data_IF_273590448122
#
_entry.id   IF_273590448122
#
_cell.length_a   1.000
_cell.length_b   1.000
_cell.length_c   1.000
_cell.angle_alpha   90.00
_cell.angle_beta   90.00
_cell.angle_gamma   90.00
#
_symmetry.space_group_name_H-M   'P 1'
#
loop_
_entity.id
_entity.type
_entity.pdbx_description
1 polymer ?
#
# COMPACT_ATOMS: atom_id res chain seq x y z
N UNK A 1 -31.67 -9.82 14.01
CA UNK A 1 -30.41 -8.69 14.58
C UNK A 1 -29.17 -10.00 13.85
N UNK A 2 -28.98 -11.27 14.44
CA UNK A 2 -27.96 -12.07 14.03
C UNK A 2 -27.90 -11.98 12.17
N UNK A 3 -28.50 -12.04 11.66
CA UNK A 3 -28.15 -12.41 10.61
C UNK A 3 -27.12 -11.38 9.43
N UNK A 4 -27.29 -10.16 10.33
CA UNK A 4 -26.83 -8.72 9.39
C UNK A 4 -25.21 -8.80 10.24
N UNK A 5 -24.98 -9.30 11.26
CA UNK A 5 -23.87 -9.49 11.61
C UNK A 5 -22.85 -10.00 11.07
N UNK A 6 -23.66 -11.46 10.51
CA UNK A 6 -22.35 -12.42 9.99
C UNK A 6 -22.22 -12.51 8.66
N UNK A 7 -23.10 -11.85 7.98
CA UNK A 7 -23.43 -11.06 6.24
C UNK A 7 -22.41 -9.75 6.22
N UNK A 8 -22.24 -9.02 7.04
CA UNK A 8 -21.00 -8.37 7.49
C UNK A 8 -19.63 -8.73 7.53
N UNK A 9 -19.53 -9.60 8.64
CA UNK A 9 -18.41 -10.15 8.84
C UNK A 9 -17.89 -11.23 7.71
N UNK A 10 -18.29 -11.81 6.75
CA UNK A 10 -17.93 -12.18 5.63
C UNK A 10 -17.93 -11.58 4.52
N UNK A 11 -18.45 -10.40 4.02
CA UNK A 11 -18.09 -9.40 3.56
C UNK A 11 -16.70 -8.71 3.77
N UNK A 12 -16.83 -8.10 5.07
CA UNK A 12 -15.33 -7.62 5.72
C UNK A 12 -14.27 -8.64 5.32
N UNK A 13 -14.33 -9.57 5.42
CA UNK A 13 -12.84 -11.10 5.11
C UNK A 13 -12.79 -10.87 3.52
N UNK A 14 -14.08 -11.41 2.79
CA UNK A 14 -13.78 -11.04 1.79
C UNK A 14 -13.32 -9.91 0.79
N UNK A 15 -13.92 -8.66 1.39
CA UNK A 15 -13.25 -7.40 0.58
C UNK A 15 -11.71 -7.36 0.76
N UNK A 16 -11.47 -7.50 2.29
CA UNK A 16 -10.13 -7.51 2.66
C UNK A 16 -9.61 -8.86 2.23
N UNK A 17 -9.72 -9.66 2.09
CA UNK A 17 -8.74 -10.73 1.33
C UNK A 17 -8.33 -10.78 -0.25
N UNK A 18 -9.53 -10.43 -0.75
CA UNK A 18 -9.09 -9.87 -1.89
C UNK A 18 -8.53 -8.73 -2.38
N UNK A 19 -8.72 -7.54 -1.56
CA UNK A 19 -7.61 -6.67 -1.53
C UNK A 19 -6.56 -7.16 -1.19
N UNK A 20 -5.71 -7.63 -0.14
CA UNK A 20 -4.30 -8.26 0.07
C UNK A 20 -3.80 -8.95 -0.93
N UNK A 21 -4.94 -9.96 -0.94
CA UNK A 21 -4.48 -10.76 -2.38
C UNK A 21 -3.99 -10.09 -3.31
N UNK A 22 -4.73 -8.93 -3.97
CA UNK A 22 -3.80 -8.11 -5.19
C UNK A 22 -2.73 -7.59 -4.90
N UNK A 23 -2.78 -7.22 -3.80
CA UNK A 23 -1.46 -6.51 -3.53
C UNK A 23 -0.59 -7.12 -3.80
N UNK A 24 -0.21 -8.34 -2.82
CA UNK A 24 0.50 -9.28 -2.69
C UNK A 24 1.32 -10.25 -3.95
N UNK A 25 -0.28 -10.33 -5.02
CA UNK A 25 -0.13 -11.14 -6.29
C UNK A 25 0.64 -10.26 -7.42
N UNK A 26 0.27 -8.71 -7.20
CA UNK A 26 0.93 -7.62 -7.62
C UNK A 26 2.26 -7.17 -7.49
N UNK A 27 3.17 -7.20 -6.14
CA UNK A 27 3.95 -7.01 -6.12
C UNK A 27 4.85 -8.00 -6.27
N UNK A 28 4.26 -9.04 -6.14
CA UNK A 28 5.07 -10.24 -6.32
C UNK A 28 5.70 -10.89 -8.22
N UNK A 29 4.46 -10.48 -8.84
CA UNK A 29 4.36 -10.89 -10.00
C UNK A 29 4.82 -10.03 -11.03
N UNK A 30 5.31 -8.46 -10.46
CA UNK A 30 5.87 -7.79 -11.24
C UNK A 30 7.69 -7.87 -11.22
N UNK A 31 7.83 -8.89 -10.44
CA UNK A 31 9.73 -8.72 -9.97
C UNK A 31 9.77 -10.04 -11.17
N UNK A 32 9.53 -10.82 -11.62
CA UNK A 32 9.80 -11.57 -12.71
C UNK A 32 9.37 -10.91 -14.38
N UNK A 33 8.29 -9.99 -14.58
CA UNK A 33 8.22 -8.73 -15.06
C UNK A 33 9.28 -7.67 -15.69
N UNK A 34 10.09 -8.12 -15.09
CA UNK A 34 11.23 -6.46 -15.11
C UNK A 34 11.75 -6.39 -16.21
N UNK A 35 12.73 -7.78 -16.52
CA UNK A 35 13.53 -7.86 -18.04
C UNK A 35 12.30 -7.17 -18.85
N UNK A 36 10.96 -8.05 -18.97
CA UNK A 36 10.47 -7.77 -20.29
C UNK A 36 10.09 -6.40 -20.27
N UNK A 37 9.56 -6.12 -19.48
CA UNK A 37 9.11 -3.95 -18.97
C UNK A 37 10.76 -3.81 -19.52
N UNK A 38 11.83 -3.89 -19.29
CA UNK A 38 13.14 -3.03 -20.08
C UNK A 38 13.36 -3.59 -21.40
N UNK A 39 12.55 -4.60 -21.94
CA UNK A 39 12.59 -4.66 -23.34
C UNK A 39 11.83 -4.32 -23.81
N UNK A 40 10.12 -4.00 -23.66
CA UNK A 40 9.12 -3.33 -23.91
C UNK A 40 9.75 -1.86 -23.85
N UNK A 41 10.06 -0.96 -23.01
CA UNK A 41 10.26 0.55 -23.08
C UNK A 41 11.64 0.67 -23.81
N UNK A 42 12.86 -0.13 -24.31
CA UNK A 42 14.04 0.18 -24.95
C UNK A 42 14.91 0.48 -23.41
N UNK A 43 14.69 0.53 -21.67
CA UNK A 43 15.46 0.89 -20.55
C UNK A 43 15.95 0.06 -20.11
N UNK A 44 16.94 0.59 -19.34
CA UNK A 44 18.24 0.05 -18.03
C UNK A 44 17.10 -0.89 -17.41
N UNK A 45 17.88 -1.94 -16.77
CA UNK A 45 17.00 -2.47 -16.09
C UNK A 45 17.06 -1.49 -14.51
N UNK A 46 17.95 -0.36 -14.06
CA UNK A 46 18.23 -0.05 -12.81
C UNK A 46 17.21 1.09 -12.91
N UNK A 47 16.19 1.19 -14.31
CA UNK A 47 15.50 2.55 -14.18
C UNK A 47 14.26 2.02 -14.00
N UNK A 48 14.42 0.67 -14.66
CA UNK A 48 12.40 0.34 -14.73
C UNK A 48 12.63 -0.79 -13.22
N UNK A 49 13.51 -0.73 -12.46
CA UNK A 49 13.34 -1.02 -10.69
C UNK A 49 12.72 -0.34 -10.19
N UNK A 50 12.56 1.31 -10.35
CA UNK A 50 11.92 2.17 -10.05
C UNK A 50 9.99 1.46 -10.19
N UNK A 51 9.77 0.98 -11.13
CA UNK A 51 8.41 -0.14 -10.59
C UNK A 51 7.94 -0.34 -9.70
N UNK A 52 9.23 -1.04 -9.37
CA UNK A 52 8.72 -1.48 -7.90
C UNK A 52 9.20 -0.85 -6.64
N UNK A 53 10.29 -0.13 -6.41
CA UNK A 53 10.88 0.73 -5.87
C UNK A 53 9.77 1.73 -5.34
N UNK A 54 9.50 2.34 -6.53
CA UNK A 54 8.20 3.53 -6.03
C UNK A 54 6.96 3.45 -5.29
N UNK A 55 6.87 1.99 -5.60
CA UNK A 55 5.48 1.56 -5.14
C UNK A 55 5.67 1.16 -3.51
N UNK A 56 6.81 0.12 -3.65
CA UNK A 56 7.32 -0.02 -2.36
C UNK A 56 7.67 1.47 -0.82
N UNK A 57 8.09 1.98 -1.51
CA UNK A 57 8.75 3.60 -0.71
C UNK A 57 7.18 4.27 -0.75
N UNK A 58 5.90 4.36 -1.46
CA UNK A 58 5.26 4.73 -1.20
C UNK A 58 4.43 4.23 -0.29
N UNK A 59 4.30 2.68 0.05
CA UNK A 59 3.22 1.73 1.10
C UNK A 59 4.15 2.06 2.22
N UNK A 60 5.12 2.10 2.47
CA UNK A 60 5.59 2.20 3.74
C UNK A 60 5.74 3.81 4.16
N UNK A 61 5.77 4.67 3.28
CA UNK A 61 5.51 6.19 3.41
C UNK A 61 4.19 6.88 3.78
N UNK A 62 3.09 6.26 3.20
CA UNK A 62 1.81 6.52 3.47
C UNK A 62 1.01 5.50 4.58
N UNK A 63 1.35 4.28 5.15
CA UNK A 63 0.92 3.58 5.31
C UNK A 63 0.43 3.93 7.12
N UNK A 64 1.82 4.21 7.76
CA UNK A 64 1.08 4.98 8.97
C UNK A 64 -0.02 5.68 8.75
N UNK A 65 0.02 6.95 8.09
CA UNK A 65 -0.87 8.07 7.81
C UNK A 65 -2.24 7.26 7.29
N UNK A 66 -2.20 6.76 6.47
CA UNK A 66 -3.24 5.89 6.08
C UNK A 66 -4.17 5.12 7.53
N UNK A 67 -3.58 4.46 8.13
CA UNK A 67 -3.71 4.41 9.13
C UNK A 67 -4.63 4.75 10.13
N UNK A 68 -4.07 6.06 10.42
CA UNK A 68 -4.28 7.20 11.24
C UNK A 68 -6.01 7.87 10.46
N UNK A 69 -5.86 8.49 9.12
CA UNK A 69 -6.91 8.56 8.83
C UNK A 69 -7.75 7.73 8.60
N UNK A 70 -7.73 6.87 8.55
CA UNK A 70 -8.75 5.31 8.54
C UNK A 70 -9.60 5.40 9.70
N UNK A 71 -9.17 5.76 10.98
CA UNK A 71 -9.50 6.02 12.40
C UNK A 71 -10.45 7.03 11.99
N UNK A 72 -9.91 7.95 11.62
CA UNK A 72 -10.77 9.57 11.63
C UNK A 72 -12.09 9.19 10.50
N UNK A 73 -11.83 8.93 9.30
CA UNK A 73 -12.84 8.86 8.41
C UNK A 73 -13.85 7.57 8.52
N UNK A 74 -13.15 6.81 8.95
CA UNK A 74 -13.18 5.19 8.82
C UNK A 74 -13.00 3.87 8.11
N UNK A 75 -12.86 2.71 8.67
CA UNK A 75 -12.38 2.02 8.07
C UNK A 75 -12.72 1.48 6.75
N UNK A 76 -14.07 1.58 6.70
CA UNK A 76 -15.08 0.93 4.87
C UNK A 76 -14.45 1.50 4.07
N UNK A 77 -14.79 2.98 4.38
CA UNK A 77 -14.64 4.43 3.52
C UNK A 77 -13.26 4.16 2.88
N UNK A 78 -12.27 4.23 4.20
CA UNK A 78 -10.67 4.14 3.80
C UNK A 78 -10.60 3.18 2.64
N UNK A 79 -11.14 2.09 3.02
CA UNK A 79 -10.81 0.35 2.14
C UNK A 79 -11.59 0.78 1.19
N UNK A 80 -12.25 1.40 0.90
CA UNK A 80 -13.26 1.70 -0.59
C UNK A 80 -12.54 2.18 -1.10
N UNK A 81 -11.47 3.62 -0.47
CA UNK A 81 -11.08 4.59 -1.23
C UNK A 81 -9.84 3.85 -1.72
N UNK A 82 -8.93 2.84 -0.63
CA UNK A 82 -7.98 2.20 -1.06
C UNK A 82 -7.97 1.42 -2.16
N UNK A 83 -8.84 0.29 -1.96
CA UNK A 83 -9.29 -0.08 -3.44
C UNK A 83 -9.69 0.83 -4.69
N UNK A 84 -10.59 1.62 -4.64
CA UNK A 84 -10.57 2.47 -5.71
C UNK A 84 -9.24 3.16 -6.74
N UNK A 85 -8.92 3.56 -5.40
CA UNK A 85 -7.04 3.99 -6.13
C UNK A 85 -6.22 3.15 -6.89
N UNK A 86 -6.11 2.04 -5.72
CA UNK A 86 -5.60 0.54 -6.38
C UNK A 86 -6.03 0.13 -8.00
N UNK A 87 -7.32 -0.03 -7.76
CA UNK A 87 -7.92 -0.05 -9.45
C UNK A 87 -7.22 0.63 -10.17
N UNK A 88 -7.78 2.16 -9.94
CA UNK A 88 -7.16 3.25 -10.82
C UNK A 88 -5.87 3.20 -11.63
N UNK A 89 -5.21 3.21 -10.55
CA UNK A 89 -4.06 3.06 -10.70
C UNK A 89 -3.23 1.82 -11.31
N UNK A 90 -3.69 0.88 -10.83
CA UNK A 90 -3.82 -0.75 -11.84
C UNK A 90 -4.41 -0.32 -13.44
N UNK A 91 -5.12 0.39 -13.58
CA UNK A 91 -5.77 0.54 -14.89
C UNK A 91 -4.57 1.45 -15.73
N UNK A 92 -3.95 2.36 -15.43
CA UNK A 92 -3.53 3.34 -15.43
C UNK A 92 -1.60 2.48 -16.41
N UNK A 93 -1.51 1.64 -14.85
CA UNK A 93 -0.53 0.78 -15.17
C UNK A 93 -0.73 0.02 -16.39
N UNK A 94 -1.69 -0.65 -16.64
CA UNK A 94 -2.14 -1.54 -17.96
C UNK A 94 -1.90 -0.72 -18.95
N UNK A 95 -2.42 -0.03 -19.48
CA UNK A 95 -2.61 0.81 -20.78
C UNK A 95 -1.21 2.46 -21.07
N UNK A 96 -0.47 2.34 -20.09
CA UNK A 96 0.44 3.46 -19.91
C UNK A 96 1.80 3.23 -21.33
N UNK A 97 1.80 4.10 -22.04
CA UNK A 97 2.75 4.04 -22.93
C UNK A 97 4.16 4.09 -22.86
N UNK A 98 4.72 4.58 -21.32
CA UNK A 98 5.61 5.12 -21.47
C UNK A 98 6.01 4.72 -19.48
N UNK A 99 7.59 4.26 -19.35
CA UNK A 99 8.68 4.15 -18.33
C UNK A 99 7.83 4.93 -17.37
N UNK A 100 8.32 6.33 -17.40
CA UNK A 100 7.79 7.06 -16.34
C UNK A 100 6.03 7.10 -15.87
N UNK A 101 5.16 7.01 -17.09
CA UNK A 101 4.00 6.87 -16.47
C UNK A 101 3.97 6.04 -15.91
N UNK A 102 4.42 4.94 -16.12
CA UNK A 102 4.15 3.40 -15.16
C UNK A 102 4.74 3.53 -14.11
N UNK A 103 5.95 3.89 -13.97
CA UNK A 103 6.56 4.86 -12.22
C UNK A 103 5.40 5.73 -11.28
N UNK A 104 4.94 6.43 -12.49
CA UNK A 104 4.24 7.37 -11.57
C UNK A 104 2.58 6.89 -11.42
N UNK A 105 2.14 5.88 -11.92
CA UNK A 105 0.86 4.83 -12.05
C UNK A 105 1.25 3.97 -10.37
N UNK A 106 2.62 3.71 -10.05
CA UNK A 106 3.10 2.68 -9.40
C UNK A 106 3.00 3.40 -8.31
N UNK A 107 3.38 4.32 -8.54
CA UNK A 107 3.63 5.27 -6.84
C UNK A 107 2.03 5.35 -6.79
N UNK A 108 1.26 5.93 -7.24
CA UNK A 108 0.07 5.77 -7.12
C UNK A 108 -1.04 4.75 -6.44
N UNK A 109 -0.55 3.29 -7.22
CA UNK A 109 -1.15 2.25 -6.74
C UNK A 109 -0.71 1.86 -5.42
N UNK A 110 0.73 2.14 -4.69
CA UNK A 110 1.20 2.60 -3.47
C UNK A 110 0.67 2.66 -2.64
N UNK A 111 -0.03 4.29 -2.88
CA UNK A 111 -0.83 4.94 -2.04
C UNK A 111 -2.18 4.28 -1.85
N UNK A 112 -2.95 3.56 -2.52
CA UNK A 112 -4.13 2.68 -2.83
C UNK A 112 -3.76 1.28 -1.84
N UNK A 113 -2.55 1.03 -1.65
CA UNK A 113 -2.47 -0.50 -1.39
C UNK A 113 -1.78 0.06 0.54
N UNK A 114 -1.34 1.32 0.95
CA UNK A 114 -1.41 1.93 1.83
C UNK A 114 -2.43 1.94 2.95
N UNK A 115 -3.44 2.32 1.85
CA UNK A 115 -5.13 2.19 2.51
C UNK A 115 -5.54 1.14 2.87
N UNK A 116 -5.32 0.25 2.14
CA UNK A 116 -6.27 -1.08 1.75
C UNK A 116 -5.50 -1.99 3.34
N UNK A 117 -4.31 -2.14 3.33
CA UNK A 117 -3.93 -3.09 4.70
C UNK A 117 -4.34 -2.27 6.37
N UNK A 118 -4.06 -0.81 6.74
CA UNK A 118 -4.27 -0.63 7.93
C UNK A 118 -6.33 -0.74 7.90
N UNK A 119 -6.62 -0.33 7.11
CA UNK A 119 -8.16 -0.51 7.04
C UNK A 119 -8.51 -1.38 7.27
N UNK A 120 -8.09 -2.55 6.35
CA UNK A 120 -8.51 -4.02 5.96
C UNK A 120 -8.80 -4.91 7.51
N UNK A 121 -7.71 -4.45 8.35
CA UNK A 121 -7.38 -4.87 9.77
C UNK A 121 -7.96 -4.61 10.63
N UNK A 122 -8.25 -3.41 10.59
CA UNK A 122 -9.03 -2.43 11.49
C UNK A 122 -10.48 -2.60 11.48
N UNK A 123 -11.00 -3.42 10.54
CA UNK A 123 -12.48 -3.29 9.44
C UNK A 123 -12.71 -4.93 10.63
N UNK A 124 -11.85 -5.57 9.94
CA UNK A 124 -11.61 -7.09 10.77
C UNK A 124 -12.03 -6.96 11.97
N UNK A 125 -11.17 -6.17 12.84
CA UNK A 125 -11.26 -6.10 14.52
C UNK A 125 -12.12 -5.52 14.86
N UNK A 126 -13.34 -4.56 13.93
CA UNK A 126 -14.74 -3.50 14.10
C UNK A 126 -15.78 -4.66 14.25
N UNK A 127 -15.51 -6.03 13.38
CA UNK A 127 -17.08 -6.28 12.65
C UNK A 127 -17.18 -7.40 13.38
N UNK A 128 -15.91 -8.04 13.80
CA UNK A 128 -15.35 -9.84 14.61
C UNK A 128 -15.77 -9.39 15.87
N UNK A 129 -16.14 -10.23 16.63
CA UNK A 129 -15.81 -10.62 18.09
C UNK A 129 -14.43 -10.84 18.42
N UNK A 130 -13.86 -10.72 19.95
CA UNK A 130 -12.62 -10.59 20.07
C UNK A 130 -12.56 -11.54 19.65
N UNK A 131 -13.07 -12.97 20.14
CA UNK A 131 -12.56 -14.48 20.54
C UNK A 131 -12.17 -14.96 18.59
N UNK A 132 -13.00 -14.05 17.73
CA UNK A 132 -12.70 -14.56 16.66
C UNK A 132 -12.09 -14.02 15.45
N UNK A 133 -11.23 -12.51 15.84
CA UNK A 133 -10.40 -11.13 15.33
C UNK A 133 -9.55 -11.91 14.84
N UNK A 134 -8.89 -13.09 15.27
CA UNK A 134 -7.36 -13.42 14.78
C UNK A 134 -7.13 -14.31 13.94
N UNK A 135 -8.61 -15.27 13.90
CA UNK A 135 -8.64 -16.23 13.19
C UNK A 135 -9.26 -15.71 11.46
N UNK A 136 -10.06 -14.66 11.66
CA UNK A 136 -10.12 -13.70 10.52
C UNK A 136 -9.16 -12.91 9.95
N UNK A 137 -8.09 -11.86 10.68
CA UNK A 137 -6.83 -11.90 10.07
C UNK A 137 -6.36 -12.66 9.39
N UNK A 138 -6.19 -13.73 10.10
CA UNK A 138 -5.36 -15.02 9.65
C UNK A 138 -5.56 -15.80 8.66
N UNK A 139 -6.80 -15.61 8.43
CA UNK A 139 -7.18 -15.95 6.98
C UNK A 139 -7.11 -15.40 5.94
N UNK A 140 -7.33 -13.81 6.19
CA UNK A 140 -6.85 -12.82 4.98
C UNK A 140 -5.82 -12.88 5.06
N UNK A 141 -4.53 -12.67 6.09
CA UNK A 141 -3.17 -12.95 5.84
C UNK A 141 -2.66 -13.65 4.54
N UNK A 142 -3.59 -15.33 5.47
CA UNK A 142 -2.80 -16.42 4.83
C UNK A 142 -3.51 -16.44 3.17
N UNK A 143 -4.52 -15.69 2.70
CA UNK A 143 -4.63 -15.20 1.52
C UNK A 143 -3.22 -14.38 0.71
N UNK A 144 -2.77 -13.40 1.61
CA UNK A 144 -2.38 -12.79 1.01
C UNK A 144 -0.73 -13.21 1.21
N UNK A 145 -0.13 -14.54 1.72
CA UNK A 145 0.66 -15.11 1.65
C UNK A 145 0.57 -16.42 0.26
N UNK A 146 -0.75 -16.92 0.43
CA UNK A 146 -0.52 -17.84 -0.81
C UNK A 146 -0.61 -16.96 -2.56
N UNK A 147 -0.58 -15.50 -2.49
CA UNK A 147 -0.84 -14.22 -3.31
C UNK A 147 1.07 -14.66 -4.03
N UNK A 148 1.89 -14.15 -2.51
CA UNK A 148 3.16 -14.00 -2.64
C UNK A 148 3.27 -15.12 -3.03
N UNK A 149 3.15 -16.27 -2.62
CA UNK A 149 3.58 -17.64 -3.37
C UNK A 149 3.47 -17.89 -4.64
N UNK A 150 2.08 -17.76 -5.66
CA UNK A 150 1.56 -17.78 -6.58
C UNK A 150 2.08 -16.29 -7.30
N UNK A 151 2.43 -15.27 -7.17
CA UNK A 151 3.13 -14.10 -8.12
C UNK A 151 3.64 -14.26 -8.80
N UNK A 152 4.91 -15.14 -8.60
CA UNK A 152 6.04 -15.07 -9.59
C UNK A 152 5.21 -16.31 -10.72
N UNK A 153 4.73 -17.17 -10.34
CA UNK A 153 4.71 -18.15 -11.56
C UNK A 153 3.38 -17.49 -12.46
N UNK A 154 2.54 -16.60 -12.08
CA UNK A 154 1.43 -15.86 -12.47
C UNK A 154 2.31 -14.69 -13.31
N UNK A 155 3.47 -14.13 -13.01
CA UNK A 155 3.86 -12.97 -13.31
C UNK A 155 4.84 -13.48 -14.84
N UNK A 156 5.87 -14.62 -14.06
CA UNK A 156 6.48 -15.82 -15.73
C UNK A 156 5.32 -16.20 -16.75
N UNK A 157 4.21 -16.41 -16.19
CA UNK A 157 3.12 -17.48 -17.19
C UNK A 157 2.65 -15.94 -18.48
N UNK A 158 2.21 -14.77 -17.72
CA UNK A 158 1.92 -13.48 -18.28
C UNK A 158 2.43 -13.13 -19.22
N UNK A 159 4.07 -13.17 -18.53
CA UNK A 159 4.72 -12.24 -18.99
C UNK A 159 5.46 -12.81 -20.45
N UNK A 160 5.31 -14.65 -20.45
CA UNK A 160 5.59 -15.71 -21.53
C UNK A 160 4.82 -16.01 -22.96
N UNK A 161 3.66 -16.11 -22.43
CA UNK A 161 2.29 -16.09 -23.06
C UNK A 161 1.63 -14.94 -23.44
N UNK A 162 1.56 -13.60 -22.85
CA UNK A 162 0.99 -12.70 -23.23
C UNK A 162 1.57 -11.57 -23.52
N UNK A 163 1.53 -10.77 -22.53
CA UNK A 163 2.55 -9.61 -22.02
C UNK A 163 2.23 -9.04 -20.30
N UNK A 164 3.18 -8.78 -19.75
CA UNK A 164 4.11 -7.73 -18.43
C UNK A 164 2.38 -7.38 -18.05
N UNK A 165 2.03 -6.58 -19.38
CA UNK A 165 0.63 -5.57 -18.72
C UNK A 165 -0.65 -6.29 -18.44
N UNK A 166 -0.84 -7.60 -18.64
CA UNK A 166 -1.93 -8.44 -18.32
C UNK A 166 -2.02 -8.52 -16.62
N UNK A 167 -0.76 -8.60 -15.63
CA UNK A 167 -0.81 -8.59 -14.14
C UNK A 167 -1.70 -7.57 -13.74
N UNK A 168 -1.54 -6.28 -14.37
CA UNK A 168 -2.37 -5.31 -13.97
C UNK A 168 -3.68 -5.40 -14.24
N UNK A 169 -4.26 -6.06 -15.62
CA UNK A 169 -5.51 -6.33 -15.89
C UNK A 169 -6.00 -7.39 -15.04
N UNK A 170 -5.66 -8.25 -14.44
CA UNK A 170 -6.12 -9.65 -13.17
C UNK A 170 -6.23 -8.55 -12.12
N UNK A 171 -6.11 -7.34 -11.64
CA UNK A 171 -6.07 -6.97 -10.40
C UNK A 171 -7.53 -6.27 -10.60
N UNK A 172 -7.82 -5.92 -11.41
CA UNK A 172 -9.36 -5.33 -11.51
C UNK A 172 -10.78 -6.06 -11.68
N UNK A 173 -10.67 -7.14 -12.12
CA UNK A 173 -11.87 -8.37 -11.33
C UNK A 173 -11.58 -8.06 -10.15
N UNK A 174 -10.70 -8.56 -9.38
CA UNK A 174 -10.63 -9.06 -7.95
C UNK A 174 -10.64 -7.59 -7.46
N UNK A 175 -10.26 -6.52 -7.74
CA UNK A 175 -10.61 -4.66 -7.13
C UNK A 175 -12.12 -4.65 -7.20
N UNK A 176 -12.32 -4.84 -8.08
CA UNK A 176 -13.96 -4.96 -8.74
C UNK A 176 -14.92 -5.96 -7.38
N UNK A 177 -14.46 -7.30 -7.17
CA UNK A 177 -15.23 -7.66 -6.21
C UNK A 177 -15.05 -7.42 -4.78
N UNK A 178 -13.70 -6.95 -4.36
CA UNK A 178 -13.41 -6.60 -2.91
C UNK A 178 -14.32 -5.34 -2.96
N UNK A 179 -14.08 -4.32 -3.87
CA UNK A 179 -15.47 -3.22 -3.61
C UNK A 179 -17.06 -3.39 -3.46
N UNK A 180 -16.92 -4.30 -4.79
CA UNK A 180 -18.73 -5.05 -4.36
C UNK A 180 -19.23 -5.62 -2.82
N UNK A 181 -18.16 -6.12 -2.35
CA UNK A 181 -18.18 -6.97 -0.85
C UNK A 181 -17.89 -5.92 -0.15
N UNK A 182 -17.50 -4.38 -0.20
CA UNK A 182 -17.50 -4.02 0.88
C UNK A 182 -18.19 -2.80 1.22
N UNK A 183 -18.56 -2.02 -0.27
CA UNK A 183 -19.47 -1.54 0.00
C UNK A 183 -21.43 -1.52 0.51
N UNK A 184 -21.57 -2.51 0.42
CA UNK A 184 -22.90 -2.91 1.09
C UNK A 184 -22.42 -2.70 3.06
N UNK A 185 -21.34 -3.08 3.47
CA UNK A 185 -21.16 -2.94 4.86
C UNK A 185 -21.61 -1.85 5.80
N UNK A 186 -22.22 -1.92 6.66
CA UNK A 186 -23.24 -0.42 7.44
C UNK A 186 -21.76 0.06 7.43
N UNK A 187 -21.68 1.39 7.35
CA UNK A 187 -20.86 2.04 8.17
C UNK A 187 -21.05 2.63 9.54
N UNK A 188 -20.38 1.46 10.27
CA UNK A 188 -20.65 1.99 11.58
C UNK A 188 -19.34 2.25 12.34
N UNK A 189 -19.86 4.18 12.04
CA UNK A 189 -19.09 4.81 12.81
C UNK A 189 -19.59 5.65 13.94
N UNK A 190 -18.91 5.87 14.94
CA UNK A 190 -18.47 6.43 16.22
C UNK A 190 -16.87 6.91 15.47
N UNK A 191 -17.02 8.26 15.43
CA UNK A 191 -15.94 9.20 14.74
C UNK A 191 -15.19 9.05 16.18
N UNK A 192 -13.86 8.98 15.75
CA UNK A 192 -13.08 9.36 17.48
C UNK A 192 -12.52 10.70 17.06
N UNK A 193 -12.84 11.16 18.40
CA UNK A 193 -13.01 12.82 18.69
C UNK A 193 -11.22 13.35 18.04
N UNK A 194 -10.27 12.45 17.45
CA UNK A 194 -9.11 12.82 17.68
C UNK A 194 -8.52 12.41 15.90
N UNK A 195 -8.55 12.83 15.37
CA UNK A 195 -7.96 12.73 13.96
C UNK A 195 -7.18 13.91 13.41
N UNK A 196 -5.94 14.91 14.11
CA UNK A 196 -5.03 15.73 13.25
C UNK A 196 -4.31 14.67 12.70
N UNK A 197 -4.26 14.56 10.75
CA UNK A 197 -3.04 13.87 9.88
C UNK A 197 -2.14 14.62 10.68
N UNK A 198 -0.92 14.11 10.84
CA UNK A 198 0.41 14.71 10.72
C UNK A 198 0.97 15.25 9.31
N UNK A 199 0.53 15.84 8.29
CA UNK A 199 0.97 16.33 7.09
C UNK A 199 2.44 16.67 7.19
N UNK A 200 2.85 17.13 8.01
CA UNK A 200 4.31 17.50 8.07
C UNK A 200 5.24 15.90 8.18
N UNK A 201 5.17 15.28 8.98
CA UNK A 201 5.35 13.96 9.20
C UNK A 201 5.24 13.26 7.55
N UNK A 202 4.35 13.56 7.26
CA UNK A 202 3.99 12.56 6.01
C UNK A 202 5.21 13.57 4.83
N UNK A 203 4.80 14.59 4.63
CA UNK A 203 5.87 15.10 3.94
C UNK A 203 7.27 14.78 3.93
N UNK A 204 7.62 14.59 5.45
CA UNK A 204 9.15 14.18 5.56
C UNK A 204 9.53 12.89 5.63
N UNK A 205 8.25 11.75 5.49
CA UNK A 205 8.84 10.61 5.27
C UNK A 205 8.99 10.39 3.49
N UNK A 206 8.07 10.97 2.96
CA UNK A 206 7.91 11.36 2.06
C UNK A 206 9.00 11.42 1.16
N UNK A 207 9.83 12.84 1.42
CA UNK A 207 11.20 13.33 1.11
C UNK A 207 11.92 12.62 1.43
N UNK A 208 12.31 11.78 2.70
CA UNK A 208 12.93 10.83 3.20
C UNK A 208 13.19 9.46 2.46
N UNK A 209 12.43 8.96 1.98
CA UNK A 209 12.21 7.94 1.07
C UNK A 209 12.35 7.84 -0.35
N UNK A 210 12.04 9.07 -1.07
CA UNK A 210 12.73 9.86 -2.08
C UNK A 210 13.65 9.76 -2.87
N UNK A 211 14.18 10.30 -1.43
CA UNK A 211 16.15 11.09 -1.09
C UNK A 211 16.35 9.62 -1.39
N UNK A 212 15.90 8.07 -0.65
CA UNK A 212 16.67 7.04 -0.45
C UNK A 212 16.76 6.05 -1.96
N UNK A 213 15.52 6.35 -2.34
CA UNK A 213 15.80 5.41 -3.85
C UNK A 213 16.57 6.06 -4.67
N UNK A 214 16.85 7.16 -4.79
CA UNK A 214 17.44 8.18 -5.60
C UNK A 214 19.08 8.14 -5.18
N UNK A 215 19.06 7.47 -3.63
CA UNK A 215 20.47 7.05 -3.06
C UNK A 215 21.27 5.72 -4.01
N UNK A 216 19.97 5.22 -3.73
CA UNK A 216 20.07 3.17 -3.98
C UNK A 216 20.13 3.20 -5.73
N UNK A 217 20.10 3.86 -6.63
CA UNK A 217 19.91 4.35 -8.04
C UNK A 217 20.94 4.52 -8.17
N UNK A 218 22.12 5.50 -7.47
CA UNK A 218 23.30 6.22 -7.68
C UNK A 218 24.20 5.42 -7.36
N UNK A 219 23.99 4.34 -5.79
CA UNK A 219 24.98 3.45 -5.89
C UNK A 219 25.18 2.52 -6.57
N UNK A 220 24.12 2.27 -7.36
CA UNK A 220 24.47 0.87 -8.45
C UNK A 220 25.24 1.75 -9.85
N UNK A 221 25.33 2.68 -9.99
CA UNK A 221 25.56 3.54 -11.69
C UNK A 221 27.04 4.54 -11.14
N UNK A 222 26.94 5.17 -10.42
CA UNK A 222 28.49 6.40 -10.02
C UNK A 222 29.16 5.87 -8.88
N UNK A 223 30.50 6.69 -9.44
CA UNK A 223 31.02 6.90 -7.93
C UNK A 223 30.59 7.59 -6.60
N UNK A 224 31.05 7.03 -5.74
CA UNK A 224 30.17 7.58 -4.12
C UNK A 224 30.68 9.60 -3.98
N UNK A 225 31.57 9.73 -5.10
CA UNK A 225 31.95 11.04 -4.31
C UNK A 225 31.00 12.03 -5.37
N UNK A 226 30.16 11.73 -5.83
CA UNK A 226 29.45 13.02 -6.76
C UNK A 226 28.63 14.25 -5.77
N UNK A 227 28.88 15.10 -6.15
CA UNK A 227 27.63 16.30 -5.58
C UNK A 227 26.57 15.81 -5.33
N UNK A 228 25.87 15.37 -6.26
CA UNK A 228 24.33 15.04 -6.19
C UNK A 228 24.18 13.53 -5.14
N UNK A 229 24.94 12.73 -4.67
CA UNK A 229 24.97 12.16 -4.22
C UNK A 229 25.14 12.45 -2.69
N UNK A 230 25.91 13.29 -2.70
CA UNK A 230 26.09 13.98 -1.28
C UNK A 230 24.86 14.95 -0.65
N UNK A 231 23.95 15.40 -1.40
CA UNK A 231 23.19 15.88 -2.15
C UNK A 231 21.46 15.42 -1.29
N UNK A 232 21.91 14.17 -1.68
CA UNK A 232 20.76 12.87 -1.51
C UNK A 232 20.86 12.46 -0.33
N UNK A 233 22.30 11.90 0.02
CA UNK A 233 22.61 11.30 1.37
C UNK A 233 22.38 12.44 2.35
N UNK A 234 22.24 13.77 2.33
CA UNK A 234 22.13 14.89 2.80
C UNK A 234 20.71 14.87 3.39
N UNK A 235 19.54 14.76 2.20
CA UNK A 235 18.54 15.43 2.36
C UNK A 235 17.65 14.10 2.83
N UNK A 236 18.23 13.33 2.65
CA UNK A 236 17.68 11.71 3.59
C UNK A 236 18.19 11.96 5.18
N UNK A 237 19.51 11.76 5.29
CA UNK A 237 19.76 11.52 6.59
C UNK A 237 19.25 12.66 7.15
N UNK A 238 19.04 14.02 7.09
CA UNK A 238 17.87 15.32 7.81
C UNK A 238 16.40 14.90 7.58
N UNK A 239 16.04 14.48 6.62
CA UNK A 239 14.61 14.01 6.50
C UNK A 239 14.22 13.35 7.31
N UNK A 240 14.77 12.10 7.38
CA UNK A 240 14.62 11.51 8.82
C UNK A 240 14.85 11.03 10.16
N UNK A 241 16.45 11.98 10.25
CA UNK A 241 16.74 12.78 11.65
C UNK A 241 15.49 13.81 11.85
N UNK A 242 14.89 14.61 11.30
CA UNK A 242 13.66 15.27 11.29
C UNK A 242 12.51 14.89 11.98
N UNK A 243 12.16 13.51 10.90
CA UNK A 243 10.94 12.70 11.41
C UNK A 243 11.30 12.02 12.70
N UNK A 244 12.59 11.81 13.01
CA UNK A 244 13.05 10.94 14.11
C UNK A 244 12.77 11.73 15.80
N UNK A 245 13.35 13.03 15.19
CA UNK A 245 13.52 13.73 16.42
C UNK A 245 11.57 14.63 16.38
N UNK A 246 10.95 14.87 15.49
CA UNK A 246 9.82 14.83 15.79
C UNK A 246 8.74 13.79 16.10
N UNK A 247 8.94 12.75 16.12
CA UNK A 247 8.30 11.89 16.85
C UNK A 247 8.62 11.64 17.53
N UNK A 248 10.00 11.54 18.54
CA UNK A 248 10.35 11.63 19.86
C UNK A 248 9.78 12.96 20.86
N UNK A 249 9.91 14.38 20.02
CA UNK A 249 8.99 15.28 20.65
C UNK A 249 7.66 15.51 20.28
N UNK A 250 6.80 14.45 19.13
CA UNK A 250 5.36 14.54 19.59
C UNK A 250 5.07 14.10 20.42
N UNK A 251 4.33 14.90 21.90
CA UNK A 251 4.03 14.80 23.00
C UNK A 251 3.09 13.12 23.08
N UNK A 252 3.56 12.40 23.94
CA UNK A 252 2.82 11.19 24.10
C UNK A 252 1.28 11.33 24.26
N UNK A 253 0.42 10.23 23.78
CA UNK A 253 -1.16 10.61 24.24
C UNK A 253 -1.36 10.70 26.04
N UNK A 254 -1.81 12.03 26.28
CA UNK A 254 -1.89 12.11 27.21
C UNK A 254 -2.57 11.26 27.81
N UNK A 255 -2.07 10.32 29.00
CA UNK A 255 -3.26 9.59 30.22
C UNK A 255 -3.60 11.02 30.69
N UNK A 256 -4.94 11.35 30.18
CA UNK A 256 -5.82 11.81 31.20
C UNK A 256 -7.07 11.18 30.84
N UNK A 257 -6.94 10.19 31.43
CA UNK A 257 -8.33 9.75 32.27
C UNK A 257 -8.33 8.56 33.22
N UNK A 258 -8.21 9.40 34.78
CA UNK A 258 -8.58 8.37 36.02
C UNK A 258 -8.51 10.17 36.38
N UNK A 259 -9.18 10.41 37.00
CA UNK A 259 -9.83 11.02 38.13
C UNK A 259 -10.41 9.89 38.94
N UNK A 260 -10.00 9.19 40.11
CA UNK A 260 -10.19 8.36 40.81
C UNK A 260 -10.59 9.04 42.14
N UNK A 261 -12.08 8.83 41.88
CA UNK A 261 -12.86 9.77 43.38
C UNK A 261 -14.02 8.73 43.17
#
# INVERSE_FOLDING_TARGET
MRSTSERSQRLALLAFSAGIFCIQLDAFALNLALLPIAHDFAASVAHVKWVVSGYLLCVGTFMLAAGRLSDGIGHRRMLCTGLSLFGLASLLCAVTPTLNGLIAARVLQGIGAACIMPSGLALLSHVYPSARRGRAMGLALGLGAIATVIGPFIGAAMSQWLSWRFIFWINLPVVLFALGCCWPIAGQHTPSERTAVDWLGLLLVSVGLVAFGFLLDELGTRAWASPQTVLIVGALVLSFSLFAWREKHAAPPSDRSLPVS
#
